data_IF_473476980636
#
_entry.id   IF_473476980636
#
_cell.length_a   1.000
_cell.length_b   1.000
_cell.length_c   1.000
_cell.angle_alpha   90.00
_cell.angle_beta   90.00
_cell.angle_gamma   90.00
#
_symmetry.space_group_name_H-M   'P 1'
#
loop_
_entity.id
_entity.type
_entity.pdbx_description
1 polymer ?
#
# COMPACT_ATOMS: atom_id res chain seq x y z
N UNK A 1 -12.61 19.06 -25.39
CA UNK A 1 -12.36 19.29 -24.15
C UNK A 1 -12.59 17.95 -23.52
N UNK A 2 -12.16 16.85 -23.30
CA UNK A 2 -12.32 15.83 -22.23
C UNK A 2 -12.27 16.77 -21.17
N UNK A 3 -13.34 17.00 -20.37
CA UNK A 3 -13.26 17.50 -18.92
C UNK A 3 -12.70 16.12 -18.36
N UNK A 4 -11.30 15.86 -17.74
CA UNK A 4 -10.92 14.84 -16.81
C UNK A 4 -11.81 14.99 -15.17
N UNK A 5 -12.88 14.32 -15.14
CA UNK A 5 -13.41 14.21 -14.23
C UNK A 5 -13.18 13.47 -13.28
N UNK A 6 -12.60 14.44 -12.47
CA UNK A 6 -11.66 13.76 -11.57
C UNK A 6 -12.72 13.24 -10.19
N UNK A 7 -13.22 11.71 -10.45
CA UNK A 7 -13.58 11.34 -9.77
C UNK A 7 -12.69 10.94 -8.36
N UNK A 8 -12.95 12.18 -7.62
CA UNK A 8 -12.78 11.87 -6.69
C UNK A 8 -13.79 10.88 -5.54
N UNK A 9 -12.75 9.58 -5.65
CA UNK A 9 -13.64 8.55 -5.18
C UNK A 9 -14.06 8.99 -3.99
N UNK A 10 -15.44 8.50 -3.74
CA UNK A 10 -16.06 8.98 -2.65
C UNK A 10 -15.63 8.35 -1.08
N UNK A 11 -14.94 6.64 -1.95
CA UNK A 11 -14.64 5.86 -0.52
C UNK A 11 -13.44 5.82 0.13
N UNK A 12 -12.96 7.39 -0.13
CA UNK A 12 -11.12 7.22 0.45
C UNK A 12 -11.46 8.50 1.46
N UNK A 13 -10.85 7.77 2.91
CA UNK A 13 -11.31 8.54 3.70
C UNK A 13 -9.37 9.19 3.95
N UNK A 14 -8.16 8.87 3.69
CA UNK A 14 -7.00 9.42 3.75
C UNK A 14 -6.11 8.87 3.40
N UNK A 15 -5.11 9.21 2.50
CA UNK A 15 -3.67 8.30 2.24
C UNK A 15 -3.02 8.79 2.69
N UNK A 16 -1.85 7.96 3.22
CA UNK A 16 -0.79 7.75 3.84
C UNK A 16 0.49 7.67 2.77
N UNK A 17 1.39 8.54 3.49
CA UNK A 17 2.74 7.69 2.59
C UNK A 17 3.77 6.92 3.45
N UNK A 18 4.25 5.65 3.36
CA UNK A 18 4.78 5.05 4.35
C UNK A 18 6.12 4.63 3.65
N UNK A 19 7.11 4.66 4.39
CA UNK A 19 8.66 4.23 4.13
C UNK A 19 9.44 5.80 3.27
N UNK A 20 10.47 5.89 3.17
CA UNK A 20 11.35 6.91 2.62
C UNK A 20 11.24 6.96 1.35
N UNK A 21 11.45 6.62 0.23
CA UNK A 21 11.47 7.52 -0.72
C UNK A 21 10.17 6.75 -1.13
N UNK A 22 8.81 7.16 -1.07
CA UNK A 22 8.06 6.83 -1.55
C UNK A 22 7.24 5.43 -2.34
N UNK A 23 7.93 4.60 -1.09
CA UNK A 23 8.09 3.30 -1.73
C UNK A 23 6.66 2.61 -1.73
N UNK A 24 5.80 3.53 -1.20
CA UNK A 24 3.97 2.50 -0.55
C UNK A 24 2.86 3.55 -0.11
N UNK A 25 1.79 3.44 -0.41
CA UNK A 25 1.01 4.24 -0.47
C UNK A 25 -0.39 3.76 0.98
N UNK A 26 -0.71 3.78 1.58
CA UNK A 26 -1.64 3.31 2.65
C UNK A 26 -3.21 4.10 2.40
N UNK A 27 -4.22 3.70 1.97
CA UNK A 27 -5.16 4.00 1.56
C UNK A 27 -6.53 3.93 2.63
N UNK A 28 -6.59 4.35 3.38
CA UNK A 28 -8.17 4.04 4.27
C UNK A 28 -9.42 4.47 3.81
N UNK A 29 -10.24 3.74 3.47
CA UNK A 29 -11.25 3.54 2.86
C UNK A 29 -12.44 3.92 4.11
N UNK A 30 -13.75 4.56 3.72
CA UNK A 30 -14.99 4.60 4.10
C UNK A 30 -15.98 3.67 4.87
N UNK A 31 -15.41 2.19 3.69
CA UNK A 31 -15.99 1.10 4.33
C UNK A 31 -15.34 0.45 5.72
N UNK A 32 -14.25 0.86 6.01
CA UNK A 32 -13.32 0.54 7.21
C UNK A 32 -12.56 -0.12 6.48
N UNK A 33 -12.01 -0.43 5.36
CA UNK A 33 -10.86 -1.07 4.51
C UNK A 33 -9.32 -0.30 4.44
N UNK A 34 -8.21 -0.99 4.76
CA UNK A 34 -6.95 -0.20 4.67
C UNK A 34 -6.25 -1.09 3.38
N UNK A 35 -5.81 -0.58 2.05
CA UNK A 35 -5.42 -0.82 1.37
C UNK A 35 -3.54 -0.68 1.02
N UNK A 36 -2.61 -1.60 1.19
CA UNK A 36 -1.63 -0.81 1.04
C UNK A 36 -1.37 -1.48 -0.22
N UNK A 37 -0.51 -0.45 -0.92
CA UNK A 37 0.62 -0.53 -2.44
C UNK A 37 1.96 -0.56 -2.30
N UNK A 38 2.26 -1.02 -3.16
CA UNK A 38 4.12 -0.43 -3.47
C UNK A 38 3.40 0.69 -4.88
N UNK A 39 4.45 1.86 -4.50
CA UNK A 39 4.66 2.63 -5.51
C UNK A 39 5.12 2.19 -6.88
N UNK A 40 4.54 1.80 -7.93
CA UNK A 40 4.84 1.34 -9.77
C UNK A 40 5.95 1.89 -9.69
N UNK A 41 7.53 0.67 -9.69
CA UNK A 41 8.16 1.42 -10.27
C UNK A 41 8.64 0.73 -11.72
N UNK A 42 8.74 2.16 -12.58
CA UNK A 42 9.36 1.98 -14.19
C UNK A 42 10.94 1.70 -14.43
N UNK A 43 11.51 0.98 -15.14
CA UNK A 43 12.42 -0.10 -15.00
C UNK A 43 12.96 0.25 -17.01
N UNK A 44 13.92 1.23 -17.27
CA UNK A 44 14.21 1.19 -18.48
C UNK A 44 14.24 -0.29 -19.49
N UNK A 45 13.96 -0.74 -20.36
CA UNK A 45 14.37 -2.02 -21.24
C UNK A 45 13.30 -2.70 -20.04
N UNK A 46 12.98 -2.67 -19.33
CA UNK A 46 12.36 -4.08 -18.54
C UNK A 46 10.51 -3.56 -18.35
N UNK A 47 10.18 -2.50 -18.84
CA UNK A 47 9.01 -1.81 -18.60
C UNK A 47 8.51 -1.49 -16.81
N UNK A 48 7.34 -1.88 -16.41
CA UNK A 48 6.64 -1.17 -15.36
C UNK A 48 7.03 -2.79 -14.36
N UNK A 49 7.31 -2.78 -13.12
CA UNK A 49 7.38 -3.71 -12.32
C UNK A 49 6.07 -3.82 -11.97
N UNK A 50 5.83 -5.13 -11.69
CA UNK A 50 4.88 -5.32 -10.77
C UNK A 50 4.48 -4.98 -9.36
N UNK A 51 3.21 -3.94 -9.23
CA UNK A 51 3.59 -4.09 -7.25
C UNK A 51 2.74 -5.19 -6.93
N UNK A 52 3.14 -4.68 -5.68
CA UNK A 52 2.65 -5.89 -4.42
C UNK A 52 1.70 -5.31 -4.07
N UNK A 53 0.44 -5.44 -3.82
CA UNK A 53 -0.74 -4.66 -2.93
C UNK A 53 -1.71 -6.04 -2.25
N UNK A 54 -1.84 -5.14 -0.47
CA UNK A 54 -2.53 -6.00 0.25
C UNK A 54 -3.82 -5.45 0.61
N UNK A 55 -4.83 -5.98 0.65
CA UNK A 55 -6.13 -5.28 1.31
C UNK A 55 -6.74 -6.05 2.23
N UNK A 56 -6.90 -5.13 3.66
CA UNK A 56 -7.07 -5.91 4.64
C UNK A 56 -8.94 -4.55 4.88
N UNK A 57 -9.62 -6.19 5.37
CA UNK A 57 -11.21 -5.67 5.14
C UNK A 57 -11.57 -5.28 6.72
N UNK A 58 -10.99 -5.53 7.55
CA UNK A 58 -11.59 -5.35 9.13
C UNK A 58 -9.95 -4.93 9.81
N UNK A 59 -10.75 -4.77 11.02
CA UNK A 59 -9.66 -4.51 11.95
C UNK A 59 -9.08 -5.98 12.78
N UNK A 60 -9.40 -6.64 12.67
CA UNK A 60 -8.45 -7.88 12.83
C UNK A 60 -7.89 -8.46 12.41
N UNK A 61 -7.89 -8.06 10.95
CA UNK A 61 -6.93 -8.16 9.84
C UNK A 61 -5.82 -7.59 9.67
N UNK A 62 -6.00 -6.28 10.28
CA UNK A 62 -5.34 -4.98 10.66
C UNK A 62 -4.30 -5.61 11.93
N UNK A 63 -4.57 -6.08 13.05
CA UNK A 63 -3.83 -6.46 14.35
C UNK A 63 -3.48 -7.96 14.37
N UNK A 64 -4.12 -8.63 13.08
CA UNK A 64 -3.05 -10.09 12.89
C UNK A 64 -2.03 -9.66 11.94
N UNK A 65 -2.17 -8.83 10.99
CA UNK A 65 -1.13 -8.38 10.00
C UNK A 65 0.34 -7.69 11.19
N UNK A 66 0.09 -6.63 12.14
CA UNK A 66 0.70 -6.36 13.18
C UNK A 66 1.63 -6.90 14.08
N UNK A 67 0.63 -8.16 14.09
CA UNK A 67 1.56 -8.82 14.95
C UNK A 67 2.40 -10.14 14.90
N UNK A 68 1.58 -10.27 13.33
CA UNK A 68 2.53 -11.25 12.38
C UNK A 68 4.00 -10.38 12.32
N UNK A 69 4.06 -8.77 11.67
CA UNK A 69 5.53 -8.41 11.61
C UNK A 69 6.20 -8.07 12.41
N UNK A 70 5.21 -7.88 14.03
CA UNK A 70 6.08 -7.73 15.39
C UNK A 70 6.88 -8.62 15.93
N UNK A 71 6.34 -10.21 15.23
CA UNK A 71 6.58 -10.96 15.51
C UNK A 71 7.90 -11.76 14.64
N UNK A 72 7.92 -10.95 13.49
CA UNK A 72 9.48 -11.39 12.31
C UNK A 72 10.75 -10.85 13.27
N UNK A 73 11.56 -11.94 13.13
CA UNK A 73 13.33 -11.57 13.83
C UNK A 73 13.72 -10.82 12.62
N UNK A 74 15.02 -10.32 12.90
CA UNK A 74 15.42 -9.87 11.94
C UNK A 74 16.29 -11.17 11.15
N UNK A 75 16.61 -11.53 9.57
CA UNK A 75 17.13 -12.66 9.23
C UNK A 75 18.99 -11.87 9.12
N UNK A 76 19.50 -12.32 10.09
CA UNK A 76 21.55 -11.98 9.80
C UNK A 76 21.62 -11.99 8.62
N UNK A 77 21.98 -10.82 8.33
CA UNK A 77 22.71 -10.50 6.68
C UNK A 77 23.85 -11.82 6.80
N UNK A 78 24.03 -12.50 5.84
CA UNK A 78 24.68 -13.65 5.53
C UNK A 78 26.05 -12.13 5.12
N UNK A 79 27.23 -12.08 5.93
CA UNK A 79 28.49 -11.86 5.39
C UNK A 79 29.23 -12.33 4.21
#
# INVERSE_FOLDING_TARGET
>A
MRRLDKQVNKDIVTNELIGGIFDRVATYKTDGTLHIEQTPEYVEGLGWKGHQAVTLQDWDEIVKLRDFLNGLSPIQARG
#
